data_IF_068345125902
#
_entry.id   IF_068345125902
#
_cell.length_a   1.000
_cell.length_b   1.000
_cell.length_c   1.000
_cell.angle_alpha   90.00
_cell.angle_beta   90.00
_cell.angle_gamma   90.00
#
_symmetry.space_group_name_H-M   'P 1'
#
loop_
_entity.id
_entity.type
_entity.pdbx_description
1 polymer ?
#
# COMPACT_ATOMS: atom_id res chain seq x y z
N UNK A 1 -10.31 -24.58 38.85
CA UNK A 1 -9.97 -25.03 37.61
C UNK A 1 -8.97 -23.90 37.42
N UNK A 2 -7.53 -24.15 37.29
CA UNK A 2 -6.91 -22.97 36.86
C UNK A 2 -6.66 -22.66 35.93
N UNK A 3 -7.39 -21.55 35.38
CA UNK A 3 -7.01 -21.32 33.99
C UNK A 3 -5.71 -21.25 33.01
N UNK A 4 -6.01 -22.05 31.65
CA UNK A 4 -4.60 -22.43 30.72
C UNK A 4 -3.69 -20.70 30.90
N UNK A 5 -2.31 -21.07 31.14
CA UNK A 5 -1.50 -19.96 31.14
C UNK A 5 -1.51 -19.88 29.46
N UNK A 6 -1.54 -18.52 28.73
CA UNK A 6 -1.89 -18.66 27.32
C UNK A 6 0.01 -17.84 27.55
N UNK A 7 0.79 -18.16 26.23
CA UNK A 7 2.07 -17.31 26.00
C UNK A 7 2.14 -17.24 24.51
N UNK A 8 2.61 -15.78 24.20
CA UNK A 8 2.80 -15.63 23.04
C UNK A 8 4.05 -15.10 22.66
N UNK A 9 3.99 -15.75 21.51
CA UNK A 9 5.75 -15.81 20.66
C UNK A 9 5.45 -15.14 19.54
N UNK A 10 6.36 -14.18 18.99
CA UNK A 10 6.59 -13.35 17.92
C UNK A 10 7.74 -14.51 17.04
N UNK A 11 7.14 -14.88 15.82
CA UNK A 11 8.01 -16.07 15.01
C UNK A 11 8.21 -14.80 13.98
N UNK A 12 9.36 -14.85 13.49
CA UNK A 12 9.58 -14.04 12.28
C UNK A 12 9.94 -15.18 10.93
N UNK A 13 9.18 -14.90 10.22
CA UNK A 13 9.38 -15.69 8.64
C UNK A 13 10.50 -16.59 8.97
N UNK A 14 10.00 -18.19 8.57
CA UNK A 14 11.21 -18.83 8.58
C UNK A 14 12.14 -18.77 7.09
N UNK A 15 12.02 -17.88 6.26
CA UNK A 15 12.66 -17.38 5.63
C UNK A 15 13.59 -16.15 6.08
N UNK A 16 14.54 -16.15 6.59
CA UNK A 16 15.39 -15.24 6.69
C UNK A 16 15.47 -14.34 5.51
N UNK A 17 14.68 -14.02 4.68
CA UNK A 17 15.35 -13.06 3.75
C UNK A 17 15.70 -11.88 4.32
N UNK A 18 17.31 -11.62 3.51
CA UNK A 18 17.77 -10.19 3.68
C UNK A 18 17.47 -8.86 4.09
N UNK A 19 16.22 -9.05 3.91
CA UNK A 19 14.81 -7.65 3.67
C UNK A 19 14.07 -7.87 5.44
N UNK A 20 14.64 -9.00 6.37
CA UNK A 20 14.01 -8.48 7.53
C UNK A 20 14.26 -7.54 8.12
N UNK A 21 13.51 -6.73 8.77
CA UNK A 21 14.24 -5.71 9.60
C UNK A 21 14.81 -5.83 11.18
N UNK A 22 15.73 -5.34 11.61
CA UNK A 22 16.15 -5.40 12.60
C UNK A 22 15.57 -5.44 14.04
N UNK A 23 14.17 -4.77 13.88
CA UNK A 23 13.63 -4.96 15.40
C UNK A 23 12.99 -6.16 15.69
N UNK A 24 12.27 -6.58 13.76
CA UNK A 24 11.83 -8.17 13.32
C UNK A 24 13.36 -9.42 14.15
N UNK A 25 14.14 -8.79 14.10
CA UNK A 25 15.43 -9.77 13.88
C UNK A 25 15.38 -9.64 15.74
N UNK A 26 15.26 -8.54 16.35
CA UNK A 26 15.96 -8.65 17.86
C UNK A 26 14.73 -8.97 18.42
N UNK A 27 13.51 -9.40 17.97
CA UNK A 27 12.36 -10.00 18.56
C UNK A 27 11.78 -11.40 18.07
N UNK A 28 12.32 -12.15 17.23
CA UNK A 28 12.60 -13.20 16.71
C UNK A 28 12.69 -14.36 18.18
N UNK A 29 11.72 -15.33 18.56
CA UNK A 29 11.42 -16.25 18.76
C UNK A 29 11.54 -16.15 20.24
N UNK A 30 11.43 -14.07 20.68
CA UNK A 30 10.76 -14.21 22.06
C UNK A 30 9.27 -14.40 22.55
N UNK A 31 9.46 -15.03 23.49
CA UNK A 31 8.28 -15.61 24.19
C UNK A 31 7.88 -14.21 25.17
N UNK A 32 6.67 -13.90 24.93
CA UNK A 32 5.90 -12.89 25.84
C UNK A 32 5.00 -13.27 26.57
N UNK A 33 5.30 -12.89 28.09
CA UNK A 33 4.02 -13.55 29.26
C UNK A 33 2.90 -12.61 29.48
N UNK A 34 2.89 -11.57 28.75
CA UNK A 34 1.46 -10.47 29.00
C UNK A 34 1.37 -10.04 27.49
N UNK A 35 0.54 -9.23 27.78
CA UNK A 35 -0.66 -8.82 26.49
C UNK A 35 0.01 -7.40 25.96
N UNK A 36 1.10 -6.49 27.60
CA UNK A 36 1.19 -5.55 27.03
C UNK A 36 3.02 -5.12 26.52
N UNK A 37 3.48 -6.22 26.49
CA UNK A 37 4.74 -6.10 25.91
C UNK A 37 4.78 -6.89 24.77
N UNK A 38 3.81 -7.28 24.11
CA UNK A 38 4.08 -7.58 22.74
C UNK A 38 4.17 -6.75 21.49
N UNK A 39 5.24 -6.62 20.80
CA UNK A 39 5.28 -5.66 19.64
C UNK A 39 4.16 -5.72 19.00
N UNK A 40 3.76 -4.31 18.25
CA UNK A 40 2.74 -4.19 17.53
C UNK A 40 2.92 -5.22 16.04
N UNK A 41 2.41 -6.36 15.68
CA UNK A 41 2.88 -6.57 14.44
C UNK A 41 1.44 -6.65 13.62
N UNK A 42 2.07 -6.02 12.29
CA UNK A 42 3.24 -5.86 11.90
C UNK A 42 4.12 -4.48 12.60
N UNK A 43 4.92 -4.40 12.67
CA UNK A 43 5.99 -3.42 13.46
C UNK A 43 6.19 -2.44 11.93
N UNK A 44 6.04 -2.73 10.80
CA UNK A 44 5.96 -2.25 9.92
C UNK A 44 4.88 -2.45 8.14
N UNK A 45 4.95 -1.84 7.48
CA UNK A 45 3.96 -2.06 6.25
C UNK A 45 4.30 -3.45 5.57
N UNK A 46 5.64 -3.73 5.72
CA UNK A 46 6.30 -4.62 5.08
C UNK A 46 6.56 -6.32 5.63
N UNK A 47 6.03 -6.03 6.73
CA UNK A 47 6.40 -6.63 7.88
C UNK A 47 5.87 -8.32 7.51
N UNK A 48 6.37 -9.49 7.70
CA UNK A 48 6.37 -10.63 6.88
C UNK A 48 6.18 -11.49 8.63
N UNK A 49 6.41 -10.89 9.69
CA UNK A 49 6.21 -11.57 11.21
C UNK A 49 4.95 -11.92 11.35
N UNK A 50 4.68 -12.81 12.52
CA UNK A 50 3.31 -12.98 12.98
C UNK A 50 3.30 -13.38 14.46
N UNK A 51 2.85 -13.66 15.16
CA UNK A 51 2.12 -13.84 16.53
C UNK A 51 1.87 -14.81 16.35
N UNK A 52 2.32 -16.29 17.25
CA UNK A 52 1.88 -17.43 18.15
C UNK A 52 1.46 -17.42 19.25
N UNK A 53 -0.12 -17.57 19.51
CA UNK A 53 -0.32 -17.68 20.76
C UNK A 53 -0.75 -18.88 21.24
N UNK A 54 0.43 -19.51 22.23
CA UNK A 54 0.54 -21.10 22.40
C UNK A 54 -0.10 -20.91 24.00
N UNK A 55 -1.15 -22.05 23.88
CA UNK A 55 -1.68 -22.71 24.79
C UNK A 55 -0.68 -23.82 25.27
N UNK A 56 -0.83 -23.93 26.44
CA UNK A 56 0.13 -24.92 27.70
C UNK A 56 -0.72 -25.01 28.29
N UNK A 57 -0.32 -26.27 28.77
CA UNK A 57 -0.77 -27.40 30.00
C UNK A 57 -0.25 -27.13 31.33
N UNK A 58 -0.23 -27.53 32.44
CA UNK A 58 0.05 -27.07 33.57
C UNK A 58 1.07 -27.83 33.90
N UNK A 59 1.94 -28.38 33.39
CA UNK A 59 3.23 -28.58 33.06
C UNK A 59 4.60 -27.73 32.29
N UNK A 60 3.15 -26.74 31.82
CA UNK A 60 4.06 -26.12 30.98
C UNK A 60 4.74 -26.62 29.34
N UNK A 61 3.54 -27.63 29.24
CA UNK A 61 3.88 -28.23 27.57
C UNK A 61 3.06 -27.80 26.63
N UNK A 62 3.41 -27.19 25.82
CA UNK A 62 2.34 -26.30 24.26
C UNK A 62 1.37 -27.59 24.20
N UNK A 63 0.08 -27.33 23.99
CA UNK A 63 -1.23 -28.29 24.03
C UNK A 63 -1.82 -27.85 22.42
N UNK A 64 -1.68 -26.58 22.26
CA UNK A 64 -2.17 -25.81 21.38
C UNK A 64 -1.79 -24.53 20.45
N UNK A 65 -1.78 -24.09 19.32
CA UNK A 65 -1.32 -22.85 18.81
C UNK A 65 -2.11 -22.52 18.28
N UNK A 66 -2.18 -20.49 18.15
CA UNK A 66 -3.41 -19.95 17.09
C UNK A 66 -2.30 -18.80 17.04
N UNK A 67 -1.66 -19.22 15.25
CA UNK A 67 -0.94 -18.06 14.76
C UNK A 67 -1.64 -17.39 14.17
N UNK A 68 -1.48 -16.27 14.50
CA UNK A 68 -2.04 -14.78 14.16
C UNK A 68 -0.67 -14.01 12.83
N UNK A 69 -0.67 -14.25 11.53
CA UNK A 69 -0.06 -13.65 10.50
C UNK A 69 -0.18 -11.88 10.91
N UNK A 70 0.65 -11.12 10.73
CA UNK A 70 0.64 -10.10 11.31
C UNK A 70 -0.57 -8.88 10.62
N UNK A 71 -1.34 -9.70 9.85
CA UNK A 71 -2.79 -9.18 9.64
C UNK A 71 -3.54 -10.44 9.75
N UNK A 72 -4.85 -10.18 10.13
CA UNK A 72 -5.83 -11.33 10.67
C UNK A 72 -5.77 -11.92 8.99
N UNK A 73 -6.38 -13.37 8.74
CA UNK A 73 -6.41 -13.48 7.35
C UNK A 73 -8.02 -13.07 7.05
N UNK A 74 -8.99 -12.42 7.85
CA UNK A 74 -10.23 -11.51 7.25
C UNK A 74 -9.61 -10.12 6.85
N UNK A 75 -8.60 -9.86 7.57
CA UNK A 75 -8.33 -8.33 7.35
C UNK A 75 -7.60 -8.28 5.82
N UNK A 76 -6.72 -9.63 5.40
CA UNK A 76 -5.99 -9.66 4.39
C UNK A 76 -6.69 -9.98 2.97
N UNK A 77 -7.69 -10.71 3.22
CA UNK A 77 -9.32 -10.76 2.38
C UNK A 77 -9.76 -9.64 2.00
N UNK A 78 -10.18 -8.62 2.63
CA UNK A 78 -10.51 -7.46 3.06
C UNK A 78 -9.73 -6.28 2.43
N UNK A 79 -8.51 -6.50 2.26
CA UNK A 79 -7.59 -5.13 1.63
C UNK A 79 -7.58 -5.78 0.52
N UNK A 80 -7.50 -7.19 0.02
CA UNK A 80 -7.56 -7.65 -1.20
C UNK A 80 -8.91 -7.26 -2.30
N UNK A 81 -10.02 -7.11 -1.55
CA UNK A 81 -10.70 -6.96 -2.05
C UNK A 81 -11.01 -6.00 -2.83
N UNK A 82 -10.73 -5.04 -2.06
CA UNK A 82 -10.27 -3.26 -1.60
C UNK A 82 -9.56 -3.28 -2.84
N UNK A 83 -8.72 -3.48 -2.91
CA UNK A 83 -7.50 -3.82 -4.18
C UNK A 83 -8.14 -3.76 -5.48
N UNK A 84 -8.93 -5.08 -5.13
CA UNK A 84 -9.71 -5.76 -6.83
C UNK A 84 -10.55 -3.97 -7.14
N UNK A 85 -11.10 -3.64 -6.53
CA UNK A 85 -12.02 -2.41 -6.41
C UNK A 85 -11.23 -1.50 -6.54
N UNK A 86 -10.29 -1.00 -6.46
CA UNK A 86 -9.48 0.29 -7.02
C UNK A 86 -9.05 0.18 -8.21
N UNK A 87 -8.08 -1.16 -8.38
CA UNK A 87 -7.40 -1.75 -9.44
C UNK A 87 -8.05 -1.64 -11.07
N UNK A 88 -9.63 -2.22 -10.42
CA UNK A 88 -10.46 -1.74 -11.41
C UNK A 88 -10.91 -0.70 -11.63
N UNK A 89 -11.09 0.28 -10.96
CA UNK A 89 -11.64 2.01 -11.26
C UNK A 89 -10.23 2.36 -12.29
N UNK A 90 -8.95 2.18 -11.55
CA UNK A 90 -7.58 2.40 -12.09
C UNK A 90 -7.34 2.22 -13.89
N UNK A 91 -7.90 0.45 -14.76
CA UNK A 91 -7.34 0.10 -15.28
C UNK A 91 -8.71 0.57 -16.55
N UNK A 92 -9.68 1.13 -15.96
CA UNK A 92 -9.93 1.96 -17.14
C UNK A 92 -9.29 2.81 -18.47
N UNK A 93 -9.93 2.38 -19.61
CA UNK A 93 -9.08 2.14 -20.98
C UNK A 93 -7.63 2.71 -20.82
N UNK A 94 -6.82 2.59 -20.59
CA UNK A 94 -5.37 3.04 -20.97
C UNK A 94 -4.96 1.54 -21.89
N UNK A 95 -4.66 2.13 -22.72
CA UNK A 95 -4.04 1.77 -23.96
C UNK A 95 -2.53 0.48 -23.64
N UNK A 96 -2.87 -0.48 -24.67
CA UNK A 96 -2.03 -1.62 -24.75
C UNK A 96 -0.39 -1.30 -24.56
N UNK A 97 0.24 -2.17 -25.21
CA UNK A 97 1.42 -1.85 -25.25
C UNK A 97 2.33 -0.55 -26.03
N UNK A 98 2.75 0.18 -25.99
CA UNK A 98 3.85 1.52 -27.13
C UNK A 98 4.79 1.13 -26.36
N UNK A 99 5.78 1.31 -27.83
CA UNK A 99 7.24 1.83 -27.51
C UNK A 99 7.64 2.97 -27.52
N UNK A 100 6.79 3.83 -26.71
CA UNK A 100 7.70 5.12 -26.27
C UNK A 100 8.46 6.10 -27.25
N UNK A 101 8.32 5.78 -28.87
CA UNK A 101 8.62 6.05 -30.09
C UNK A 101 8.28 7.44 -30.39
N UNK A 102 6.64 7.77 -30.22
CA UNK A 102 5.88 8.97 -30.65
C UNK A 102 5.33 10.22 -30.02
N UNK A 103 5.93 10.21 -28.76
CA UNK A 103 5.14 10.98 -28.18
C UNK A 103 6.58 12.06 -27.23
N UNK A 104 7.50 11.16 -26.47
CA UNK A 104 8.37 11.86 -26.05
C UNK A 104 9.65 11.23 -25.20
N UNK A 105 10.72 10.55 -25.90
CA UNK A 105 11.81 9.91 -25.17
C UNK A 105 11.22 9.46 -23.61
N UNK A 106 10.02 8.64 -24.05
CA UNK A 106 9.58 7.81 -22.89
C UNK A 106 9.76 6.67 -23.24
N UNK A 107 10.23 5.47 -21.79
CA UNK A 107 10.49 4.36 -22.47
C UNK A 107 9.49 3.64 -22.74
N UNK A 108 9.45 2.10 -23.54
CA UNK A 108 8.17 1.50 -23.06
C UNK A 108 7.47 1.40 -22.04
N UNK A 109 6.26 0.36 -22.90
CA UNK A 109 5.34 0.73 -21.65
C UNK A 109 3.88 -0.10 -21.65
N UNK A 110 3.52 -0.87 -21.04
CA UNK A 110 2.12 -1.81 -21.13
C UNK A 110 1.66 -2.15 -20.28
N UNK A 111 0.22 -1.47 -20.54
CA UNK A 111 -0.38 -1.33 -19.13
C UNK A 111 -0.66 -0.50 -17.85
N UNK A 112 0.51 0.36 -18.00
CA UNK A 112 0.51 1.35 -17.65
C UNK A 112 2.17 1.04 -16.69
N UNK A 113 2.63 0.22 -16.86
CA UNK A 113 3.88 -0.34 -15.99
C UNK A 113 5.11 0.00 -17.53
N UNK A 114 5.88 0.80 -17.23
CA UNK A 114 7.29 1.26 -17.91
C UNK A 114 8.27 0.11 -17.45
N UNK A 115 8.94 -0.19 -18.48
CA UNK A 115 10.28 -0.77 -18.18
C UNK A 115 11.46 -0.80 -17.57
N UNK A 116 11.33 0.32 -17.35
CA UNK A 116 12.27 0.33 -15.85
C UNK A 116 11.80 0.09 -14.61
N UNK A 117 10.28 0.03 -14.65
CA UNK A 117 9.79 0.20 -13.44
C UNK A 117 9.44 -1.59 -13.20
N UNK A 118 9.29 -2.68 -14.50
CA UNK A 118 9.57 -4.03 -14.61
C UNK A 118 10.81 -4.60 -14.51
N UNK A 119 12.05 -3.93 -14.77
CA UNK A 119 13.42 -4.09 -14.38
C UNK A 119 13.37 -3.77 -13.01
N UNK A 120 13.29 -2.86 -12.15
CA UNK A 120 13.42 -2.51 -10.43
C UNK A 120 12.57 -3.46 -10.12
N UNK A 121 11.46 -4.27 -10.31
CA UNK A 121 10.35 -5.35 -9.73
C UNK A 121 11.32 -6.56 -10.07
N UNK A 122 11.57 -7.46 -11.34
CA UNK A 122 11.87 -8.13 -10.89
C UNK A 122 13.16 -8.77 -10.95
N UNK A 123 14.58 -7.47 -10.35
CA UNK A 123 15.51 -7.29 -10.13
C UNK A 123 15.79 -7.81 -8.35
N UNK A 124 14.08 -7.26 -8.09
CA UNK A 124 13.47 -7.29 -6.29
C UNK A 124 13.01 -8.84 -6.75
N UNK A 125 12.53 -9.83 -6.90
CA UNK A 125 11.78 -10.94 -6.97
C UNK A 125 12.46 -11.90 -8.15
N UNK A 126 13.93 -12.24 -8.17
CA UNK A 126 14.48 -12.94 -8.81
C UNK A 126 13.72 -14.40 -8.72
N UNK A 127 13.43 -14.77 -8.04
CA UNK A 127 11.85 -15.75 -8.02
C UNK A 127 11.34 -15.55 -8.41
N UNK A 128 10.64 -14.98 -9.33
CA UNK A 128 9.47 -15.15 -9.77
C UNK A 128 9.76 -14.16 -11.49
N UNK A 129 9.05 -15.11 -12.15
CA UNK A 129 9.15 -15.58 -13.88
C UNK A 129 8.71 -14.13 -14.52
N UNK A 130 9.32 -12.74 -13.93
CA UNK A 130 8.78 -11.51 -14.92
C UNK A 130 9.77 -11.38 -16.71
N UNK A 131 8.96 -11.49 -17.90
CA UNK A 131 9.33 -10.90 -18.85
C UNK A 131 10.67 -10.03 -18.63
N UNK A 132 11.65 -10.30 -19.73
CA UNK A 132 12.62 -8.74 -19.97
C UNK A 132 12.26 -7.99 -20.35
N UNK A 133 11.04 -7.70 -21.74
CA UNK A 133 10.34 -6.69 -22.45
C UNK A 133 9.02 -7.02 -21.67
N UNK A 134 8.75 -5.33 -21.61
CA UNK A 134 7.36 -4.87 -20.43
C UNK A 134 6.29 -5.50 -22.19
N UNK A 135 6.77 -5.35 -23.17
CA UNK A 135 5.36 -6.10 -24.29
C UNK A 135 4.84 -6.80 -23.72
N UNK A 136 5.66 -8.24 -23.13
CA UNK A 136 5.42 -9.29 -22.96
C UNK A 136 4.62 -9.32 -21.58
N UNK A 137 4.18 -8.22 -20.91
CA UNK A 137 4.39 -8.29 -19.17
C UNK A 137 2.53 -9.07 -20.22
N UNK A 138 2.24 -10.04 -18.68
CA UNK A 138 1.11 -10.49 -18.47
C UNK A 138 0.48 -9.84 -17.37
N UNK A 139 -1.26 -9.53 -17.54
CA UNK A 139 -2.30 -8.58 -16.69
C UNK A 139 -1.87 -8.93 -15.36
N UNK A 140 -1.96 -10.65 -15.28
CA UNK A 140 -1.72 -10.82 -13.88
C UNK A 140 -0.13 -10.44 -13.44
N UNK A 141 0.93 -10.17 -13.71
CA UNK A 141 2.08 -9.71 -13.70
C UNK A 141 2.01 -8.21 -13.12
N UNK A 142 1.20 -7.46 -14.18
CA UNK A 142 0.93 -6.54 -13.78
C UNK A 142 0.17 -5.90 -13.02
N UNK A 143 -0.68 -6.57 -12.66
CA UNK A 143 -1.46 -6.48 -11.06
C UNK A 143 -0.96 -6.53 -10.11
N UNK A 144 -0.03 -7.82 -9.91
CA UNK A 144 1.04 -7.90 -9.14
C UNK A 144 1.69 -7.30 -8.96
N UNK A 145 2.74 -6.45 -9.80
CA UNK A 145 3.27 -4.67 -9.55
C UNK A 145 2.82 -4.16 -8.88
N UNK A 146 1.39 -3.72 -9.22
CA UNK A 146 0.83 -2.68 -9.25
C UNK A 146 0.30 -3.23 -7.59
N UNK A 147 0.06 -3.93 -7.38
CA UNK A 147 -0.08 -4.26 -5.79
C UNK A 147 0.58 -4.82 -4.78
N UNK A 148 1.60 -5.38 -5.22
CA UNK A 148 3.13 -5.06 -4.26
C UNK A 148 3.34 -3.51 -4.08
N UNK A 149 3.69 -2.78 -5.54
CA UNK A 149 4.60 -1.22 -5.38
C UNK A 149 3.84 -0.36 -4.92
N UNK A 150 2.43 -0.21 -5.37
CA UNK A 150 1.32 1.05 -4.75
C UNK A 150 0.08 0.65 -3.88
N UNK A 151 0.15 -0.37 -3.21
CA UNK A 151 -0.80 -1.02 -2.39
C UNK A 151 -0.04 -1.26 -1.20
N UNK A 152 0.12 -2.88 -1.40
CA UNK A 152 0.80 -3.69 -0.06
C UNK A 152 1.59 -2.85 0.66
N UNK A 153 2.78 -1.96 -0.47
CA UNK A 153 3.90 -1.33 0.16
C UNK A 153 3.31 0.00 0.86
N UNK A 154 2.43 0.61 1.23
CA UNK A 154 1.75 1.78 1.32
C UNK A 154 0.57 1.33 2.74
N UNK A 155 0.30 2.69 3.29
CA UNK A 155 -0.67 2.72 3.95
C UNK A 155 -2.26 2.74 3.69
N UNK A 156 -2.14 3.59 2.46
CA UNK A 156 -3.55 3.31 1.16
C UNK A 156 -4.28 2.41 1.72
N UNK A 157 -4.09 1.13 2.17
CA UNK A 157 -5.27 -0.26 2.23
C UNK A 157 -6.37 0.58 3.77
N UNK A 158 -5.23 1.30 4.26
CA UNK A 158 -6.13 1.81 5.49
C UNK A 158 -7.37 2.78 5.75
N UNK A 159 -7.27 3.73 4.37
CA UNK A 159 -8.09 4.81 4.36
C UNK A 159 -9.86 3.71 4.36
N UNK A 160 -10.27 4.38 5.04
CA UNK A 160 -11.57 3.99 5.09
C UNK A 160 -12.52 3.99 4.34
N UNK A 161 -12.49 5.24 3.94
CA UNK A 161 -13.53 5.80 2.66
C UNK A 161 -12.94 5.35 1.65
N UNK A 162 -14.05 4.72 0.52
CA UNK A 162 -13.36 3.66 -0.43
C UNK A 162 -13.51 4.59 -1.96
N UNK A 163 -14.10 5.86 -2.00
CA UNK A 163 -13.70 7.19 -2.75
C UNK A 163 -12.37 7.45 -2.68
N UNK A 164 -12.39 8.18 -1.74
CA UNK A 164 -10.91 8.69 -0.78
C UNK A 164 -9.52 8.06 -1.28
N UNK A 165 -9.77 6.58 -0.77
CA UNK A 165 -8.75 5.85 -1.00
C UNK A 165 -8.74 5.37 -2.21
N UNK A 166 -9.74 5.09 -3.14
CA UNK A 166 -9.18 5.13 -4.90
C UNK A 166 -8.48 5.85 -5.70
N UNK A 167 -8.97 7.38 -4.85
CA UNK A 167 -7.95 8.58 -5.70
C UNK A 167 -7.15 8.49 -5.16
N UNK A 168 -6.65 8.36 -3.50
CA UNK A 168 -5.64 8.09 -3.43
C UNK A 168 -4.46 7.02 -3.76
N UNK A 169 -4.96 5.87 -4.18
CA UNK A 169 -4.18 4.98 -4.55
C UNK A 169 -3.67 5.45 -6.53
N UNK A 170 -5.02 5.84 -7.01
CA UNK A 170 -4.72 6.84 -8.34
C UNK A 170 -3.79 7.20 -8.35
N UNK A 171 -3.34 8.91 -7.83
CA UNK A 171 -2.42 9.70 -7.50
C UNK A 171 -1.26 8.89 -6.91
N UNK A 172 -1.36 7.61 -6.69
CA UNK A 172 -0.08 7.05 -5.52
C UNK A 172 1.10 6.69 -6.79
N UNK A 173 -0.08 5.73 -7.81
CA UNK A 173 0.67 5.30 -8.82
C UNK A 173 0.84 6.47 -10.07
N UNK A 174 0.48 7.48 -10.37
CA UNK A 174 0.70 8.69 -11.30
C UNK A 174 2.08 9.39 -10.45
N UNK A 175 2.42 9.10 -8.98
CA UNK A 175 3.07 10.05 -8.39
C UNK A 175 2.72 11.19 -7.60
N UNK A 176 3.22 11.59 -6.49
CA UNK A 176 2.69 12.96 -5.78
C UNK A 176 1.56 13.23 -4.84
N UNK A 177 0.85 11.85 -4.33
CA UNK A 177 -0.04 11.56 -3.92
C UNK A 177 -0.16 11.87 -2.38
N UNK A 178 1.07 11.91 -2.01
CA UNK A 178 1.13 12.11 -0.40
C UNK A 178 1.49 13.70 -0.41
N UNK A 179 2.26 14.83 -0.93
CA UNK A 179 1.71 16.02 -1.22
C UNK A 179 0.67 16.09 -1.13
N UNK A 180 0.26 15.84 -2.30
CA UNK A 180 -1.39 16.49 -2.47
C UNK A 180 -2.52 16.09 -1.66
N UNK A 181 -2.21 15.35 -0.91
CA UNK A 181 -3.43 14.58 0.42
C UNK A 181 -2.72 15.43 1.36
N UNK A 182 -1.63 15.66 2.03
CA UNK A 182 -1.02 16.31 2.78
C UNK A 182 -1.72 18.24 2.87
N UNK A 183 -1.05 18.50 1.74
CA UNK A 183 -1.71 19.83 1.42
C UNK A 183 -2.94 20.17 1.12
N UNK A 184 -3.87 19.39 0.59
CA UNK A 184 -5.36 19.15 1.12
C UNK A 184 -5.70 19.43 2.46
N UNK A 185 -5.74 18.30 2.98
CA UNK A 185 -6.13 18.21 4.48
C UNK A 185 -5.16 19.70 5.55
N UNK A 186 -4.19 19.80 5.33
CA UNK A 186 -4.19 21.20 5.84
C UNK A 186 -4.95 22.30 5.70
N UNK A 187 -5.66 22.02 4.41
CA UNK A 187 -6.25 23.45 4.23
C UNK A 187 -7.60 22.95 4.63
N UNK A 188 -8.30 21.69 4.47
CA UNK A 188 -9.25 21.55 4.49
C UNK A 188 -9.78 21.06 6.01
N UNK A 189 -9.01 21.01 6.93
CA UNK A 189 -9.13 20.48 8.00
C UNK A 189 -8.15 21.05 9.04
N UNK A 190 -7.57 21.88 9.11
CA UNK A 190 -6.40 22.59 9.77
C UNK A 190 -5.16 21.45 10.24
N UNK A 191 -5.02 20.55 9.69
CA UNK A 191 -4.08 18.86 10.21
C UNK A 191 -2.81 19.31 10.68
N UNK A 192 -2.31 20.62 10.27
CA UNK A 192 -1.06 20.96 10.53
C UNK A 192 0.32 19.59 10.75
N UNK A 193 0.19 19.08 9.78
CA UNK A 193 0.94 17.60 8.90
C UNK A 193 1.90 18.59 7.81
N UNK A 194 3.09 17.63 8.03
CA UNK A 194 4.29 18.06 7.43
C UNK A 194 4.08 17.71 6.41
N UNK A 195 4.38 18.96 4.88
CA UNK A 195 4.42 18.10 3.60
C UNK A 195 5.45 17.42 3.31
N UNK A 196 5.16 16.16 3.58
CA UNK A 196 6.97 15.26 3.24
C UNK A 196 6.80 14.49 2.04
N UNK A 197 5.43 14.41 1.32
CA UNK A 197 5.08 13.45 0.61
C UNK A 197 4.82 12.15 0.86
N UNK A 198 5.11 11.78 2.36
CA UNK A 198 5.20 10.75 2.52
C UNK A 198 3.24 10.53 2.93
N UNK A 199 2.40 8.94 3.20
CA UNK A 199 1.23 8.60 2.96
C UNK A 199 1.56 7.91 4.56
N UNK A 200 1.80 8.93 6.09
CA UNK A 200 2.13 8.01 6.74
C UNK A 200 0.82 8.00 7.75
N UNK A 201 1.17 7.64 8.82
CA UNK A 201 0.25 7.39 10.30
C UNK A 201 -0.74 8.46 10.22
N UNK A 202 -0.21 9.70 10.77
CA UNK A 202 -0.68 11.00 11.28
C UNK A 202 -1.48 11.44 9.80
N UNK A 203 -0.98 11.05 8.06
CA UNK A 203 -1.76 11.72 7.28
C UNK A 203 -3.23 10.61 7.35
N UNK A 204 -2.99 9.25 7.43
CA UNK A 204 -4.08 8.48 7.53
C UNK A 204 -5.27 8.95 8.83
N UNK A 205 -4.39 8.87 10.14
CA UNK A 205 -5.88 9.39 10.73
C UNK A 205 -6.23 10.46 10.66
N UNK A 206 -5.47 11.52 10.07
CA UNK A 206 -6.28 13.21 9.49
C UNK A 206 -7.77 12.63 8.00
N UNK A 207 -7.34 11.44 7.23
CA UNK A 207 -8.04 10.94 6.12
C UNK A 207 -9.33 10.51 7.22
N UNK A 208 -9.35 9.33 7.78
CA UNK A 208 -10.26 8.49 8.41
C UNK A 208 -11.05 9.71 9.53
N UNK A 209 -10.39 11.03 9.93
CA UNK A 209 -11.47 11.70 11.07
C UNK A 209 -11.89 12.60 10.08
N UNK A 210 -11.87 13.00 8.38
CA UNK A 210 -12.82 13.37 7.79
C UNK A 210 -14.40 12.96 8.08
N UNK A 211 -15.31 13.42 8.26
CA UNK A 211 -16.59 13.15 8.10
C UNK A 211 -17.61 12.82 7.05
N UNK A 212 -18.19 11.80 7.45
CA UNK A 212 -19.20 11.48 5.56
C UNK A 212 -19.94 12.27 5.03
N UNK A 213 -19.98 13.60 5.69
CA UNK A 213 -21.29 14.88 5.23
C UNK A 213 -20.10 15.69 4.91
N UNK A 214 -18.83 15.41 4.72
CA UNK A 214 -17.85 16.30 4.67
C UNK A 214 -17.31 15.80 3.13
N UNK A 215 -16.96 14.58 3.10
CA UNK A 215 -16.66 13.53 2.09
C UNK A 215 -16.10 14.27 0.40
N UNK A 216 -17.72 15.15 0.15
CA UNK A 216 -17.79 15.76 -1.15
C UNK A 216 -17.20 16.65 -1.01
N UNK A 217 -16.96 17.37 -0.71
CA UNK A 217 -16.22 19.03 -0.06
C UNK A 217 -14.97 18.24 0.06
N UNK A 218 -14.66 17.38 0.64
CA UNK A 218 -12.72 17.31 0.69
C UNK A 218 -12.78 16.42 -0.70
N UNK A 219 -13.37 15.74 -1.64
CA UNK A 219 -13.36 15.37 -2.84
C UNK A 219 -12.77 16.24 -3.50
N UNK A 220 -13.87 17.41 -3.45
CA UNK A 220 -13.52 18.78 -4.46
C UNK A 220 -11.84 19.30 -4.01
N UNK A 221 -11.84 19.83 -3.05
CA UNK A 221 -10.39 20.11 -2.89
C UNK A 221 -9.59 19.23 -2.80
N UNK A 222 -9.53 17.82 -2.79
CA UNK A 222 -8.49 17.01 -3.57
C UNK A 222 -8.13 17.31 -4.86
N UNK A 223 -9.47 17.12 -5.73
CA UNK A 223 -9.09 17.27 -7.14
C UNK A 223 -8.64 18.45 -7.45
N UNK A 224 -9.07 19.65 -7.02
CA UNK A 224 -8.54 21.24 -6.97
C UNK A 224 -7.22 20.77 -6.74
N UNK A 225 -6.69 20.44 -5.85
CA UNK A 225 -4.77 20.79 -5.45
C UNK A 225 -4.25 19.52 -5.77
N UNK A 226 -5.20 18.50 -6.33
CA UNK A 226 -4.60 17.38 -7.38
C UNK A 226 -4.20 18.59 -9.20
N UNK A 227 -4.82 19.34 -9.88
CA UNK A 227 -4.89 19.92 -10.84
C UNK A 227 -3.71 20.95 -10.65
N UNK A 228 -3.58 21.27 -9.51
CA UNK A 228 -2.97 22.40 -9.22
C UNK A 228 -1.02 21.97 -9.17
N UNK A 229 -0.92 21.04 -8.45
CA UNK A 229 0.09 20.05 -8.52
C UNK A 229 0.67 19.76 -9.81
N UNK A 230 -0.58 19.19 -10.89
CA UNK A 230 -0.30 18.75 -11.94
C UNK A 230 0.17 20.07 -13.02
N UNK A 231 -0.35 20.76 -13.08
CA UNK A 231 0.02 22.32 -13.71
C UNK A 231 1.51 22.52 -13.69
N UNK A 232 1.84 22.26 -12.60
CA UNK A 232 3.18 22.35 -11.99
C UNK A 232 4.05 21.20 -12.65
N UNK A 233 3.96 20.28 -13.23
CA UNK A 233 5.00 19.24 -13.77
C UNK A 233 5.39 19.70 -15.60
N UNK A 234 6.45 19.19 -15.71
CA UNK A 234 6.92 19.43 -17.30
C UNK A 234 6.04 19.21 -18.55
N UNK A 235 5.29 18.00 -18.05
CA UNK A 235 4.46 17.27 -18.67
C UNK A 235 3.25 17.95 -18.43
N UNK A 236 2.39 18.87 -17.97
CA UNK A 236 1.21 19.57 -18.37
C UNK A 236 0.53 19.69 -19.92
N UNK A 237 1.42 20.92 -20.42
CA UNK A 237 0.96 20.86 -21.70
C UNK A 237 0.63 20.09 -22.73
N UNK A 238 1.35 19.07 -22.20
CA UNK A 238 0.91 17.92 -23.66
C UNK A 238 0.09 16.75 -22.44
N UNK A 239 -0.04 16.72 -21.76
CA UNK A 239 -0.83 15.40 -20.82
C UNK A 239 -2.00 16.19 -20.63
N UNK A 240 -2.14 17.03 -20.35
CA UNK A 240 -3.73 17.66 -19.37
C UNK A 240 -4.54 17.35 -19.48
N UNK A 241 -4.87 17.45 -20.87
CA UNK A 241 -6.35 16.64 -21.65
C UNK A 241 -6.21 15.03 -20.96
N UNK A 242 -5.50 14.08 -21.28
CA UNK A 242 -5.74 12.89 -20.35
C UNK A 242 -5.63 12.80 -18.68
N UNK A 243 -4.48 13.41 -18.34
CA UNK A 243 -4.67 13.96 -17.04
C UNK A 243 -6.19 14.36 -16.26
N UNK A 244 -6.54 15.51 -16.79
CA UNK A 244 -8.01 16.26 -16.63
C UNK A 244 -9.31 15.22 -16.37
N UNK A 245 -8.78 14.42 -17.36
CA UNK A 245 -9.83 13.25 -17.59
C UNK A 245 -9.59 12.20 -16.67
N UNK A 246 -8.62 11.58 -15.93
CA UNK A 246 -8.41 10.70 -15.00
C UNK A 246 -8.99 11.47 -14.16
N UNK A 247 -8.39 12.32 -13.46
CA UNK A 247 -8.49 13.31 -12.28
C UNK A 247 -10.18 13.77 -11.94
N UNK A 248 -11.12 13.38 -13.19
CA UNK A 248 -12.29 13.82 -13.34
C UNK A 248 -13.27 12.13 -13.08
N UNK A 249 -12.69 11.42 -12.35
CA UNK A 249 -13.04 10.40 -12.58
C UNK A 249 -13.82 10.30 -10.96
N UNK A 250 -12.86 10.67 -10.43
CA UNK A 250 -13.37 10.56 -8.85
C UNK A 250 -13.81 11.80 -8.33
#
# INVERSE_FOLDING_TARGET
MQTPKFLQELISSPEHSKNTCDECLENDEKIFIDKEHIPTCPVHPNCRCWIEEIELDKNGKKIGSTVYKGQKPETQKASDMKFEQAYNKLKEPEGGYTDGKNQRKDEPTNMGIKQSTLDRYANKHPDKNFPADVKYLTTTQAKEIYKNEYWDNTRIPEIKNDRIRDAVFDMNVMGGAGGVVQRTLNSFLDANLVVDGAIGSATIKSINAIPDSKVNEFMVALKNERIDYLKDTKNWETAKNGWLKRVNKY
#
